data_IF_803105152032
#
_entry.id   IF_803105152032
#
_cell.length_a   1.000
_cell.length_b   1.000
_cell.length_c   1.000
_cell.angle_alpha   90.00
_cell.angle_beta   90.00
_cell.angle_gamma   90.00
#
_symmetry.space_group_name_H-M   'P 1'
#
loop_
_entity.id
_entity.type
_entity.pdbx_description
1 polymer ?
#
# COMPACT_ATOMS: atom_id res chain seq x y z
N UNK A 1 -22.69 -0.84 -25.40
CA UNK A 1 -22.00 0.13 -24.38
C UNK A 1 -20.44 0.77 -24.36
N UNK A 2 -19.89 1.48 -24.98
CA UNK A 2 -18.34 1.60 -24.73
C UNK A 2 -18.43 2.00 -23.32
N UNK A 3 -17.80 1.08 -22.35
CA UNK A 3 -17.76 1.23 -20.77
C UNK A 3 -17.14 2.40 -21.19
N UNK A 4 -17.36 3.76 -20.44
CA UNK A 4 -16.48 5.24 -20.52
C UNK A 4 -14.99 4.03 -19.68
N UNK A 5 -13.86 4.36 -20.57
CA UNK A 5 -12.19 3.89 -19.87
C UNK A 5 -11.86 5.05 -19.22
N UNK A 6 -12.36 6.46 -19.50
CA UNK A 6 -11.96 7.27 -18.59
C UNK A 6 -12.14 7.40 -17.15
N UNK A 7 -13.69 6.90 -16.82
CA UNK A 7 -14.25 6.89 -15.28
C UNK A 7 -14.02 5.81 -14.90
N UNK A 8 -13.93 4.33 -15.88
CA UNK A 8 -12.78 3.53 -15.28
C UNK A 8 -11.41 3.64 -14.52
N UNK A 9 -11.02 4.08 -15.30
CA UNK A 9 -9.19 4.49 -15.37
C UNK A 9 -8.88 5.69 -13.50
N UNK A 10 -10.13 6.24 -13.77
CA UNK A 10 -10.19 7.44 -12.97
C UNK A 10 -10.44 6.83 -11.51
N UNK A 11 -11.60 6.29 -11.39
CA UNK A 11 -11.56 5.18 -9.83
C UNK A 11 -10.91 4.22 -9.78
N UNK A 12 -9.87 4.05 -10.19
CA UNK A 12 -8.87 2.99 -9.93
C UNK A 12 -7.76 3.73 -9.56
N UNK A 13 -7.16 4.72 -10.08
CA UNK A 13 -6.63 5.59 -9.99
C UNK A 13 -6.67 6.39 -8.76
N UNK A 14 -7.95 6.50 -8.27
CA UNK A 14 -8.36 7.73 -6.64
C UNK A 14 -8.80 6.26 -5.57
N UNK A 15 -8.49 5.33 -6.18
CA UNK A 15 -8.36 3.84 -5.17
C UNK A 15 -7.31 4.08 -4.58
N UNK A 16 -5.83 4.03 -5.73
CA UNK A 16 -4.42 3.78 -5.38
C UNK A 16 -4.19 5.02 -4.45
N UNK A 17 -4.39 6.15 -4.97
CA UNK A 17 -4.54 7.76 -4.27
C UNK A 17 -5.06 7.30 -2.72
N UNK A 18 -5.60 6.51 -2.37
CA UNK A 18 -6.86 6.55 -1.03
C UNK A 18 -5.51 5.57 -0.08
N UNK A 19 -4.97 4.75 -0.95
CA UNK A 19 -4.46 4.10 -0.03
C UNK A 19 -3.00 4.59 0.14
N UNK A 20 -2.41 5.48 -0.57
CA UNK A 20 -1.07 6.32 -0.38
C UNK A 20 -1.57 7.06 0.78
N UNK A 21 -2.49 8.18 0.63
CA UNK A 21 -3.18 8.82 1.72
C UNK A 21 -3.46 8.41 2.80
N UNK A 22 -3.28 7.12 2.83
CA UNK A 22 -3.71 6.90 4.16
C UNK A 22 -2.88 6.18 4.76
N UNK A 23 -1.76 5.48 4.00
CA UNK A 23 -0.69 5.33 4.73
C UNK A 23 0.42 6.39 4.85
N UNK A 24 0.28 7.99 4.45
CA UNK A 24 0.64 8.75 4.77
C UNK A 24 -0.15 9.75 6.58
N UNK A 25 -1.28 9.47 6.31
CA UNK A 25 -2.03 9.57 7.85
C UNK A 25 -1.30 8.89 8.69
N UNK A 26 -1.40 7.65 9.00
CA UNK A 26 -1.01 6.90 9.66
C UNK A 26 0.15 6.77 9.99
N UNK A 27 1.32 7.55 8.84
CA UNK A 27 3.07 6.93 9.25
C UNK A 27 2.53 8.64 10.30
N UNK A 28 1.91 9.85 10.06
CA UNK A 28 1.86 11.07 10.85
C UNK A 28 1.38 11.11 12.08
N UNK A 29 0.23 10.22 12.41
CA UNK A 29 -0.11 9.93 13.31
C UNK A 29 0.46 8.77 14.57
N UNK A 30 1.52 8.02 13.97
CA UNK A 30 2.51 6.74 14.46
C UNK A 30 1.35 5.76 14.80
N UNK A 31 0.21 5.71 13.79
CA UNK A 31 -0.56 4.32 14.25
C UNK A 31 -0.06 3.04 13.04
N UNK A 32 1.49 2.66 13.81
CA UNK A 32 2.16 1.11 13.21
C UNK A 32 1.27 0.04 12.94
N UNK A 33 -0.14 -0.32 13.75
CA UNK A 33 -0.78 -1.47 13.62
C UNK A 33 -1.23 -1.03 12.38
N UNK A 34 -2.00 0.07 11.47
CA UNK A 34 -2.89 0.32 10.45
C UNK A 34 -1.42 0.57 9.11
N UNK A 35 -0.40 0.83 9.45
CA UNK A 35 0.75 0.50 8.89
C UNK A 35 1.26 -0.55 8.18
N UNK A 36 1.13 -1.34 9.20
CA UNK A 36 1.35 -2.82 8.67
C UNK A 36 0.09 -3.89 7.59
N UNK A 37 -0.95 -2.98 8.23
CA UNK A 37 -2.09 -3.61 7.55
C UNK A 37 -2.27 -3.03 6.10
N UNK A 38 -1.75 -1.99 5.88
CA UNK A 38 -1.70 -0.83 4.61
C UNK A 38 -0.90 -2.22 3.46
N UNK A 39 0.49 -2.14 4.29
CA UNK A 39 1.06 -2.16 3.20
C UNK A 39 1.15 -3.88 2.85
N UNK A 40 0.97 -4.61 3.20
CA UNK A 40 0.31 -5.92 2.52
C UNK A 40 -0.57 -5.52 0.83
N UNK A 41 -1.96 -4.76 1.91
CA UNK A 41 -2.48 -4.24 0.21
C UNK A 41 -1.82 -3.44 -0.91
N UNK A 42 -0.42 -3.02 -0.42
CA UNK A 42 0.13 -1.86 -1.00
C UNK A 42 1.37 -3.44 -1.79
N UNK A 43 1.81 -4.00 -1.65
CA UNK A 43 2.80 -5.54 -1.99
C UNK A 43 1.45 -6.05 -3.01
N UNK A 44 0.41 -6.48 -2.83
CA UNK A 44 -0.85 -6.85 -3.98
C UNK A 44 -1.08 -6.07 -5.14
N UNK A 45 -0.77 -4.67 -4.90
CA UNK A 45 -1.38 -3.47 -5.99
C UNK A 45 -0.38 -3.82 -6.68
N UNK A 46 1.07 -3.51 -6.33
CA UNK A 46 2.76 -3.36 -7.23
C UNK A 46 2.35 -4.86 -7.88
N UNK A 47 2.28 -5.79 -6.86
CA UNK A 47 2.63 -7.36 -8.25
C UNK A 47 1.24 -7.06 -8.78
N UNK A 48 -0.11 -6.60 -8.79
CA UNK A 48 -1.33 -6.74 -9.77
C UNK A 48 -0.54 -6.05 -10.86
N UNK A 49 0.11 -4.86 -10.55
CA UNK A 49 0.08 -3.72 -11.79
C UNK A 49 1.57 -4.34 -12.46
N UNK A 50 2.21 -5.78 -12.50
CA UNK A 50 3.48 -5.93 -12.92
C UNK A 50 4.73 -5.43 -11.81
N UNK A 51 4.28 -4.32 -11.19
CA UNK A 51 5.38 -4.12 -10.72
C UNK A 51 6.18 -4.89 -9.54
N UNK A 52 6.78 -6.01 -10.03
CA UNK A 52 7.14 -7.44 -9.10
C UNK A 52 8.51 -6.59 -8.16
N UNK A 53 9.02 -6.07 -8.61
CA UNK A 53 10.43 -5.23 -7.34
C UNK A 53 9.92 -4.49 -6.71
N UNK A 54 9.21 -3.94 -6.61
CA UNK A 54 8.33 -2.99 -5.44
C UNK A 54 7.51 -3.80 -4.71
N UNK A 55 6.61 -4.81 -5.15
CA UNK A 55 6.34 -5.84 -4.27
C UNK A 55 7.08 -6.61 -3.54
N UNK A 56 8.48 -7.01 -4.39
CA UNK A 56 9.52 -7.74 -3.21
C UNK A 56 10.30 -7.27 -2.05
N UNK A 57 10.08 -5.74 -2.36
CA UNK A 57 10.93 -4.56 -2.10
C UNK A 57 10.10 -4.44 -0.59
N UNK A 58 8.60 -4.18 -1.02
CA UNK A 58 7.54 -3.95 0.35
C UNK A 58 7.66 -5.38 0.63
N UNK A 59 7.46 -6.45 0.61
CA UNK A 59 7.26 -7.72 1.19
C UNK A 59 8.84 -7.88 2.41
N UNK A 60 9.93 -7.72 1.77
CA UNK A 60 10.98 -7.42 2.30
C UNK A 60 10.66 -6.43 3.62
N UNK A 61 10.48 -5.33 3.36
CA UNK A 61 10.22 -4.46 4.21
C UNK A 61 9.31 -5.07 5.52
N UNK A 62 7.97 -5.49 5.43
CA UNK A 62 7.37 -6.06 6.16
C UNK A 62 7.52 -6.82 6.98
N UNK A 63 8.61 -7.74 5.88
CA UNK A 63 9.11 -8.55 6.75
C UNK A 63 10.31 -8.67 7.92
N UNK A 64 10.80 -7.06 7.70
CA UNK A 64 11.95 -6.77 8.56
C UNK A 64 11.32 -5.65 9.61
N UNK A 65 10.36 -5.53 9.35
CA UNK A 65 9.27 -4.19 10.64
C UNK A 65 9.41 -4.74 11.85
N UNK A 66 9.71 -6.13 11.82
CA UNK A 66 9.89 -6.13 13.51
C UNK A 66 11.16 -5.39 13.80
N UNK A 67 12.16 -5.99 13.11
CA UNK A 67 13.92 -5.42 13.84
C UNK A 67 13.74 -3.89 13.66
N UNK A 68 12.73 -3.23 12.75
CA UNK A 68 12.95 -1.84 12.94
C UNK A 68 11.92 -0.89 14.13
N UNK A 69 10.54 -2.22 14.52
CA UNK A 69 10.09 -1.30 15.42
C UNK A 69 10.04 -2.55 16.59
N UNK A 70 10.56 -2.28 17.68
CA UNK A 70 10.88 -3.47 18.79
C UNK A 70 10.17 -3.83 19.87
N UNK A 71 9.68 -4.64 20.54
CA UNK A 71 8.97 -5.65 21.38
C UNK A 71 7.72 -5.37 21.71
N UNK A 72 8.12 -4.12 21.96
CA UNK A 72 6.66 -3.02 22.25
C UNK A 72 5.91 -2.25 21.67
N UNK A 73 5.68 -2.79 20.47
CA UNK A 73 4.90 -2.51 19.49
C UNK A 73 4.39 -3.29 18.28
#
# INVERSE_FOLDING_TARGET
PCSDLAHHNIRLLTHDLLYVAELLHAASDGDYRWIEDILGNLAMMFHSAGSNNYCTELLHFIFNLKLVWGDNF
#
